data_IF_223517574600
#
_entry.id   IF_223517574600
#
_cell.length_a   1.000
_cell.length_b   1.000
_cell.length_c   1.000
_cell.angle_alpha   90.00
_cell.angle_beta   90.00
_cell.angle_gamma   90.00
#
_symmetry.space_group_name_H-M   'P 1'
#
loop_
_entity.id
_entity.type
_entity.pdbx_description
1 polymer ?
#
# COMPACT_ATOMS: atom_id res chain seq x y z
N UNK A 1 15.32 83.73 24.34
CA UNK A 1 15.92 82.57 24.51
C UNK A 1 15.97 81.35 25.54
N UNK A 2 15.95 80.32 25.39
CA UNK A 2 16.55 79.79 24.23
C UNK A 2 15.89 78.87 23.20
N UNK A 3 16.21 78.43 22.11
CA UNK A 3 16.94 77.99 21.17
C UNK A 3 16.16 76.18 20.28
N UNK A 4 15.67 76.46 18.88
CA UNK A 4 16.78 76.29 17.95
C UNK A 4 15.59 74.22 18.15
N UNK A 5 15.72 73.99 16.59
CA UNK A 5 15.47 74.16 15.58
C UNK A 5 14.49 73.16 14.88
N UNK A 6 13.56 73.66 13.61
CA UNK A 6 13.59 72.98 12.25
C UNK A 6 14.17 71.86 11.92
N UNK A 7 13.91 70.36 11.34
CA UNK A 7 12.91 70.92 10.02
C UNK A 7 11.94 69.42 9.85
N UNK A 8 11.35 70.60 9.35
CA UNK A 8 9.85 70.10 8.04
C UNK A 8 10.43 68.42 7.47
N UNK A 9 9.00 67.42 7.46
CA UNK A 9 8.58 66.96 6.24
C UNK A 9 7.48 66.19 6.78
N UNK A 10 6.22 66.66 6.42
CA UNK A 10 4.79 66.34 5.34
C UNK A 10 4.85 65.13 5.20
N UNK A 11 3.42 63.80 5.30
CA UNK A 11 2.80 63.43 4.47
C UNK A 11 1.42 62.75 5.38
N UNK A 12 0.40 63.12 4.22
CA UNK A 12 -1.29 62.44 5.24
C UNK A 12 -1.52 61.28 4.94
N UNK A 13 -2.56 60.66 5.52
CA UNK A 13 -2.54 59.27 5.90
C UNK A 13 -3.52 58.85 4.42
N UNK A 14 -3.68 57.21 4.65
CA UNK A 14 -5.05 56.48 4.24
C UNK A 14 -4.25 56.08 2.65
N UNK A 15 -4.39 54.78 2.49
CA UNK A 15 -5.43 53.85 1.61
C UNK A 15 -4.37 52.95 1.24
N UNK A 16 -5.05 51.57 1.71
CA UNK A 16 -5.01 49.84 1.46
C UNK A 16 -3.86 49.49 0.59
N UNK A 17 -2.54 48.94 1.22
CA UNK A 17 -1.80 47.82 0.71
C UNK A 17 -2.28 46.56 0.19
N UNK A 18 -2.42 46.23 -0.89
CA UNK A 18 -2.73 44.76 -1.56
C UNK A 18 -2.26 43.57 -0.68
N UNK A 19 -3.47 42.49 -0.65
CA UNK A 19 -2.85 41.15 -0.87
C UNK A 19 -3.45 40.02 -1.43
N UNK A 20 -3.90 39.60 -2.72
CA UNK A 20 -4.43 38.42 -2.94
C UNK A 20 -4.11 37.04 -2.31
N UNK A 21 -5.06 36.71 -1.76
CA UNK A 21 -5.50 35.21 -1.24
C UNK A 21 -5.35 33.75 -2.34
N UNK A 22 -3.59 33.69 -2.50
CA UNK A 22 -3.81 32.41 -3.08
C UNK A 22 -3.77 31.34 -1.81
N UNK A 23 -4.61 30.46 -1.86
CA UNK A 23 -4.92 29.56 -1.30
C UNK A 23 -3.70 27.90 -1.70
N UNK A 24 -2.41 28.21 -1.42
CA UNK A 24 -1.37 27.57 -1.17
C UNK A 24 -1.40 26.49 0.03
N UNK A 25 -2.76 26.20 0.21
CA UNK A 25 -2.09 24.91 1.71
C UNK A 25 -1.58 24.21 1.00
N UNK A 26 -0.77 23.32 0.54
CA UNK A 26 0.03 22.35 0.67
C UNK A 26 0.68 22.31 1.96
N UNK A 27 -0.01 21.41 2.87
CA UNK A 27 0.45 20.99 4.27
C UNK A 27 1.35 19.56 4.05
N UNK A 28 2.24 19.52 5.00
CA UNK A 28 3.11 18.19 4.14
C UNK A 28 2.19 17.32 5.33
N UNK A 29 1.66 16.08 4.45
CA UNK A 29 1.34 14.77 4.96
C UNK A 29 2.70 13.84 5.18
N UNK A 30 4.26 14.17 5.36
CA UNK A 30 4.97 13.63 5.34
C UNK A 30 5.10 12.69 6.28
N UNK A 31 5.19 12.66 7.93
CA UNK A 31 5.12 11.87 8.60
C UNK A 31 4.49 10.74 8.48
N UNK A 32 3.11 11.09 8.90
CA UNK A 32 1.97 10.01 8.96
C UNK A 32 2.05 8.77 7.67
N UNK A 33 1.91 9.61 6.50
CA UNK A 33 1.73 8.52 5.51
C UNK A 33 2.73 7.58 5.48
N UNK A 34 3.87 8.04 5.58
CA UNK A 34 5.46 7.13 5.92
C UNK A 34 4.87 6.26 6.44
N UNK A 35 4.87 6.39 8.32
CA UNK A 35 4.31 6.00 8.82
C UNK A 35 2.94 4.16 8.33
N UNK A 36 2.45 4.98 7.33
CA UNK A 36 1.22 4.21 6.87
C UNK A 36 1.80 3.17 5.79
N UNK A 37 2.74 3.78 5.13
CA UNK A 37 3.66 2.75 4.00
C UNK A 37 4.43 1.62 4.29
N UNK A 38 5.05 1.92 5.69
CA UNK A 38 6.15 1.02 6.06
C UNK A 38 5.23 -0.48 6.65
N UNK A 39 4.06 0.17 7.45
CA UNK A 39 2.82 -1.03 8.08
C UNK A 39 2.30 -1.92 6.45
N UNK A 40 2.48 -0.87 5.43
CA UNK A 40 1.69 -1.48 4.60
C UNK A 40 2.42 -2.15 3.68
N UNK A 41 3.76 -1.84 3.26
CA UNK A 41 4.86 -2.81 2.98
C UNK A 41 5.53 -4.07 3.90
N UNK A 42 4.73 -3.88 5.52
CA UNK A 42 5.38 -5.18 5.98
C UNK A 42 3.58 -6.01 6.04
N UNK A 43 2.75 -5.92 5.68
CA UNK A 43 1.32 -6.70 5.02
C UNK A 43 2.15 -6.63 3.97
N UNK A 44 2.69 -6.28 3.00
CA UNK A 44 2.95 -6.84 1.58
C UNK A 44 3.34 -8.02 1.50
N UNK A 45 4.70 -7.99 2.53
CA UNK A 45 5.64 -9.04 2.58
C UNK A 45 4.89 -10.53 3.17
N UNK A 46 3.92 -10.52 3.96
CA UNK A 46 3.32 -11.28 4.86
C UNK A 46 2.17 -12.10 3.63
N UNK A 47 1.37 -10.89 2.72
CA UNK A 47 0.93 -11.84 1.41
C UNK A 47 1.93 -12.53 0.56
N UNK A 48 2.90 -11.92 0.55
CA UNK A 48 3.45 -12.79 -0.71
C UNK A 48 4.50 -14.43 0.22
N UNK A 49 4.91 -14.16 1.65
CA UNK A 49 4.94 -15.11 1.96
C UNK A 49 4.17 -16.06 2.01
N UNK A 50 2.55 -15.42 2.31
CA UNK A 50 1.28 -16.70 2.16
C UNK A 50 0.87 -16.87 0.43
N UNK A 51 1.76 -16.29 -0.52
CA UNK A 51 1.74 -16.55 -1.85
C UNK A 51 2.48 -17.91 -1.78
N UNK A 52 4.02 -17.70 -1.16
CA UNK A 52 4.99 -18.83 -1.66
C UNK A 52 4.90 -20.31 -1.02
N UNK A 53 4.18 -19.96 0.46
CA UNK A 53 3.78 -21.49 0.89
C UNK A 53 2.72 -21.79 0.22
N UNK A 54 1.74 -21.21 -0.32
CA UNK A 54 0.40 -21.67 -1.31
C UNK A 54 0.79 -22.34 -2.76
N UNK A 55 2.12 -22.11 -2.97
CA UNK A 55 2.80 -22.92 -4.36
C UNK A 55 3.17 -24.23 -4.05
N UNK A 56 4.00 -24.28 -2.62
CA UNK A 56 4.31 -25.29 -2.28
C UNK A 56 3.29 -26.17 -1.27
N UNK A 57 1.90 -26.19 -1.15
CA UNK A 57 0.79 -26.57 -1.06
C UNK A 57 0.47 -27.44 -2.58
N UNK A 58 0.57 -26.50 -3.27
CA UNK A 58 -0.07 -27.50 -4.90
C UNK A 58 1.04 -28.45 -5.24
N UNK A 59 2.57 -28.03 -5.31
CA UNK A 59 3.78 -29.70 -5.16
C UNK A 59 3.23 -30.36 -4.26
N UNK A 60 3.15 -29.89 -2.65
CA UNK A 60 2.74 -31.28 -1.59
C UNK A 60 1.57 -32.38 -2.20
N UNK A 61 0.72 -30.96 -2.90
CA UNK A 61 -0.70 -32.17 -2.87
C UNK A 61 -0.35 -32.83 -4.02
N UNK A 62 0.58 -32.58 -4.85
CA UNK A 62 1.08 -33.65 -6.20
C UNK A 62 1.36 -34.76 -5.49
N UNK A 63 2.57 -34.68 -5.06
CA UNK A 63 3.20 -35.82 -4.50
C UNK A 63 1.70 -36.84 -3.21
N UNK A 64 1.46 -36.39 -2.69
CA UNK A 64 0.51 -37.04 -1.78
C UNK A 64 -0.53 -37.76 -2.82
N UNK A 65 -0.88 -36.80 -3.59
CA UNK A 65 -2.06 -37.29 -4.87
C UNK A 65 -1.80 -38.77 -5.40
N UNK A 66 -0.60 -38.52 -5.85
CA UNK A 66 0.49 -39.88 -6.11
C UNK A 66 1.11 -40.93 -5.44
N UNK A 67 1.29 -40.88 -4.38
CA UNK A 67 1.10 -41.71 -3.37
C UNK A 67 -0.23 -42.91 -2.83
N UNK A 68 -1.44 -42.08 -2.74
CA UNK A 68 -2.63 -42.04 -2.11
C UNK A 68 -3.07 -43.12 -3.39
N UNK A 69 -2.87 -42.95 -4.70
CA UNK A 69 -2.94 -43.78 -5.82
C UNK A 69 -2.31 -44.93 -6.13
N UNK A 70 -1.15 -44.76 -6.01
CA UNK A 70 0.00 -45.82 -5.98
C UNK A 70 -0.49 -46.82 -4.53
N UNK A 71 -0.55 -46.85 -3.60
CA UNK A 71 -0.85 -47.16 -2.28
C UNK A 71 -2.30 -48.14 -2.20
N UNK A 72 -3.38 -47.24 -2.19
CA UNK A 72 -4.56 -48.04 -2.16
C UNK A 72 -5.28 -48.22 -3.71
N UNK A 73 -4.65 -48.40 -4.51
CA UNK A 73 -4.99 -48.64 -5.69
C UNK A 73 -6.52 -48.40 -6.09
N UNK A 74 -7.22 -47.50 -5.42
CA UNK A 74 -8.88 -47.51 -5.16
C UNK A 74 -8.92 -45.48 -5.10
N UNK A 75 -9.93 -45.55 -6.60
CA UNK A 75 -10.32 -43.85 -6.72
C UNK A 75 -11.39 -43.60 -5.55
N UNK A 76 -11.64 -43.85 -4.78
CA UNK A 76 -12.04 -43.53 -3.59
C UNK A 76 -11.71 -42.08 -3.00
N UNK A 77 -10.59 -41.62 -3.47
CA UNK A 77 -10.26 -40.20 -2.95
C UNK A 77 -10.03 -39.57 -3.98
N UNK A 78 -10.04 -39.78 -5.10
CA UNK A 78 -9.84 -39.00 -6.24
C UNK A 78 -10.72 -37.43 -6.33
N UNK A 79 -12.41 -37.87 -5.92
CA UNK A 79 -12.79 -36.83 -6.01
C UNK A 79 -12.71 -35.34 -4.43
N UNK A 80 -11.92 -35.97 -3.58
CA UNK A 80 -11.79 -35.22 -2.27
C UNK A 80 -10.24 -34.65 -2.62
N UNK A 81 -9.15 -35.21 -3.34
CA UNK A 81 -8.16 -34.96 -3.62
C UNK A 81 -8.19 -33.51 -4.66
N UNK A 82 -9.03 -33.91 -5.85
CA UNK A 82 -9.55 -33.05 -6.68
C UNK A 82 -10.26 -31.65 -6.29
N UNK A 83 -10.97 -31.61 -4.92
CA UNK A 83 -11.43 -30.63 -4.46
C UNK A 83 -10.58 -29.96 -3.48
N UNK A 84 -9.66 -30.60 -3.10
CA UNK A 84 -8.70 -30.14 -2.36
C UNK A 84 -7.95 -29.44 -3.74
N UNK A 85 -7.20 -29.87 -4.18
CA UNK A 85 -6.50 -29.14 -5.51
C UNK A 85 -7.43 -27.88 -6.02
N UNK A 86 -8.84 -27.87 -6.16
CA UNK A 86 -9.14 -26.72 -6.85
C UNK A 86 -9.17 -25.87 -6.05
N UNK A 87 -9.05 -26.00 -5.06
CA UNK A 87 -9.27 -24.86 -3.90
C UNK A 87 -8.10 -24.57 -3.45
N UNK A 88 -6.99 -25.49 -3.25
CA UNK A 88 -5.89 -24.48 -3.73
C UNK A 88 -5.24 -24.02 -4.70
N UNK A 89 -5.10 -23.71 -5.99
CA UNK A 89 -5.49 -23.43 -7.30
C UNK A 89 -5.86 -22.20 -7.21
N UNK A 90 -8.04 -22.13 -6.82
CA UNK A 90 -8.04 -20.77 -6.65
C UNK A 90 -7.55 -19.91 -5.68
N UNK A 91 -7.12 -20.49 -4.23
CA UNK A 91 -6.80 -19.80 -3.11
C UNK A 91 -5.36 -18.87 -4.12
N UNK A 92 -4.62 -19.23 -4.87
CA UNK A 92 -3.24 -19.46 -5.34
C UNK A 92 -3.41 -18.41 -6.41
N UNK A 93 -4.16 -18.37 -7.16
CA UNK A 93 -5.11 -17.32 -8.20
C UNK A 93 -5.86 -16.18 -7.64
N UNK A 94 -6.25 -15.77 -6.39
CA UNK A 94 -6.70 -15.18 -5.50
C UNK A 94 -6.11 -14.28 -4.61
N UNK A 95 -4.70 -15.30 -4.04
CA UNK A 95 -3.88 -14.15 -3.81
C UNK A 95 -2.88 -13.15 -4.06
N UNK A 96 -2.14 -14.41 -5.68
CA UNK A 96 -1.53 -13.47 -6.88
C UNK A 96 -2.44 -11.88 -6.71
N UNK A 97 -3.89 -12.16 -7.39
CA UNK A 97 -4.39 -10.82 -7.54
C UNK A 97 -4.56 -9.78 -6.31
N UNK A 98 -4.60 -10.14 -5.18
CA UNK A 98 -4.16 -9.78 -3.90
C UNK A 98 -3.34 -8.79 -4.15
N UNK A 99 -2.22 -9.69 -3.86
CA UNK A 99 -1.07 -8.81 -3.78
C UNK A 99 -0.55 -7.73 -5.14
N UNK A 100 -0.86 -8.42 -6.10
CA UNK A 100 -0.95 -7.41 -7.57
C UNK A 100 -1.82 -5.83 -7.08
N UNK A 101 -3.22 -5.96 -6.15
CA UNK A 101 -3.74 -4.60 -6.19
C UNK A 101 -2.94 -4.26 -4.86
N UNK A 102 -2.82 -4.79 -3.68
CA UNK A 102 -1.88 -4.17 -2.62
C UNK A 102 -1.10 -3.52 -3.69
N UNK A 103 0.15 -3.72 -4.04
CA UNK A 103 1.46 -3.39 -4.34
C UNK A 103 0.76 -1.91 -5.08
N UNK A 104 -0.05 -1.79 -5.64
CA UNK A 104 -0.63 -0.65 -6.29
C UNK A 104 -0.79 0.05 -5.40
N UNK A 105 -1.32 -0.25 -4.53
CA UNK A 105 -2.04 0.98 -3.19
C UNK A 105 -0.32 1.17 -2.09
N UNK A 106 0.64 0.47 -1.88
CA UNK A 106 1.95 1.19 -2.03
C UNK A 106 2.29 1.63 -2.54
N UNK A 107 2.35 1.87 -4.01
CA UNK A 107 2.95 2.61 -4.71
C UNK A 107 2.08 4.30 -5.04
N UNK A 108 0.78 4.20 -4.70
CA UNK A 108 -0.06 5.06 -4.67
C UNK A 108 0.42 6.22 -3.37
N UNK A 109 0.92 5.46 -1.94
CA UNK A 109 1.12 5.54 -0.89
C UNK A 109 2.66 6.11 -0.54
N UNK A 110 3.27 5.42 -1.74
CA UNK A 110 4.85 6.06 -1.91
C UNK A 110 4.70 7.23 -2.68
N UNK A 111 3.80 7.75 -3.37
CA UNK A 111 4.05 8.94 -4.40
C UNK A 111 4.74 8.46 -5.81
N UNK A 112 4.83 7.19 -5.89
CA UNK A 112 5.15 6.38 -7.63
C UNK A 112 4.28 6.05 -8.14
N UNK A 113 2.94 5.79 -8.13
CA UNK A 113 1.94 5.19 -9.02
C UNK A 113 2.09 6.06 -10.35
#
# INVERSE_FOLDING_TARGET
RPKKAEIENKKEPAAAESAVPKPEAEKPAQPAESAQLEKSLAVLSKLKELEFHSRANIEKLAELSLTIEEELEQKAFADAIGAVYAAQDSFQSKILKLIENYQAECARLSGSA
#
